data_IF_350595017927
#
_entry.id   IF_350595017927
#
_cell.length_a   1.000
_cell.length_b   1.000
_cell.length_c   1.000
_cell.angle_alpha   90.00
_cell.angle_beta   90.00
_cell.angle_gamma   90.00
#
_symmetry.space_group_name_H-M   'P 1'
#
loop_
_entity.id
_entity.type
_entity.pdbx_description
1 polymer ?
#
# COMPACT_ATOMS: atom_id res chain seq x y z
N UNK A 1 -23.33 8.66 22.39
CA UNK A 1 -23.69 7.70 21.17
C UNK A 1 -22.76 6.94 20.43
N UNK A 2 -22.68 6.17 20.44
CA UNK A 2 -22.11 5.48 19.65
C UNK A 2 -21.56 6.03 18.07
N UNK A 3 -19.84 6.12 17.80
CA UNK A 3 -20.18 6.91 16.59
C UNK A 3 -18.89 5.52 15.63
N UNK A 4 -19.61 5.55 14.54
CA UNK A 4 -18.24 4.33 13.62
C UNK A 4 -17.33 5.16 13.17
N UNK A 5 -16.11 5.25 12.93
CA UNK A 5 -15.33 5.64 12.33
C UNK A 5 -15.07 5.18 11.64
N UNK A 6 -14.74 3.70 11.06
CA UNK A 6 -14.33 2.75 9.95
C UNK A 6 -15.26 1.81 10.13
N UNK A 7 -16.02 0.93 8.90
CA UNK A 7 -16.85 -0.17 8.89
C UNK A 7 -15.78 -0.66 7.72
N UNK A 8 -14.91 -1.22 7.87
CA UNK A 8 -14.16 -1.67 6.04
C UNK A 8 -14.36 -2.89 6.28
N UNK A 9 -14.77 -3.72 5.22
CA UNK A 9 -14.86 -5.21 4.45
C UNK A 9 -13.76 -5.21 3.02
N UNK A 10 -12.62 -6.16 3.34
CA UNK A 10 -11.84 -6.35 2.94
C UNK A 10 -12.10 -7.41 2.23
N UNK A 11 -11.66 -7.69 0.85
CA UNK A 11 -11.44 -9.03 0.27
C UNK A 11 -10.39 -9.50 -0.21
N UNK A 12 -9.31 -10.13 -0.06
CA UNK A 12 -7.97 -10.59 -0.65
C UNK A 12 -8.18 -12.37 -1.74
N UNK A 13 -7.62 -11.76 -2.69
CA UNK A 13 -7.35 -12.42 -3.40
C UNK A 13 -5.90 -13.15 -4.32
N UNK A 14 -5.36 -14.30 -3.89
CA UNK A 14 -4.31 -13.95 -4.44
C UNK A 14 -4.28 -14.98 -5.31
N UNK A 15 -3.09 -15.15 -6.34
CA UNK A 15 -3.00 -15.79 -7.15
C UNK A 15 -1.51 -16.21 -7.85
N UNK A 16 -0.81 -17.23 -7.28
CA UNK A 16 0.43 -17.86 -7.82
C UNK A 16 0.43 -18.91 -9.29
N UNK A 17 0.80 -18.62 -10.13
CA UNK A 17 0.84 -19.44 -11.10
C UNK A 17 2.32 -19.67 -11.85
N UNK A 18 3.09 -21.11 -11.46
CA UNK A 18 4.28 -21.67 -11.88
C UNK A 18 4.16 -21.50 -13.67
N UNK A 19 4.91 -21.32 -14.28
CA UNK A 19 4.68 -21.36 -15.62
C UNK A 19 5.95 -22.45 -15.98
N UNK A 20 7.10 -22.39 -15.39
CA UNK A 20 8.38 -23.66 -14.72
C UNK A 20 9.13 -23.42 -13.49
N UNK A 21 10.14 -24.76 -13.82
CA UNK A 21 10.56 -24.93 -12.61
C UNK A 21 11.00 -23.65 -11.61
N UNK A 22 11.47 -22.38 -12.84
CA UNK A 22 12.24 -21.01 -12.10
C UNK A 22 11.48 -19.61 -12.24
N UNK A 23 10.24 -19.92 -12.99
CA UNK A 23 9.07 -18.83 -13.68
C UNK A 23 7.55 -18.83 -13.09
N UNK A 24 7.77 -17.84 -12.26
CA UNK A 24 6.61 -17.99 -11.19
C UNK A 24 5.95 -16.35 -11.61
N UNK A 25 4.68 -16.32 -11.72
CA UNK A 25 3.71 -14.55 -11.80
C UNK A 25 2.52 -15.09 -10.41
N UNK A 26 2.63 -13.67 -9.69
CA UNK A 26 2.40 -13.59 -8.68
C UNK A 26 1.02 -12.34 -9.07
N UNK A 27 -0.15 -12.65 -8.03
CA UNK A 27 -0.49 -10.73 -8.35
C UNK A 27 -1.72 -11.48 -6.99
N UNK A 28 -1.50 -10.10 -5.89
CA UNK A 28 -2.41 -10.21 -4.82
C UNK A 28 -3.40 -8.88 -5.54
N UNK A 29 -4.80 -9.17 -5.12
CA UNK A 29 -5.54 -8.30 -5.43
C UNK A 29 -6.51 -8.09 -4.13
N UNK A 30 -6.49 -6.51 -3.60
CA UNK A 30 -7.40 -6.07 -2.66
C UNK A 30 -8.84 -5.41 -2.99
N UNK A 31 -9.90 -5.86 -2.81
CA UNK A 31 -10.90 -5.02 -3.13
C UNK A 31 -11.68 -4.86 -1.35
N UNK A 32 -11.42 -3.50 -1.40
CA UNK A 32 -11.74 -2.25 -0.31
C UNK A 32 -12.76 -2.27 -0.43
N UNK A 33 -14.00 -1.97 0.73
CA UNK A 33 -15.10 -1.51 0.74
C UNK A 33 -15.62 -0.70 2.04
N UNK A 34 -15.62 0.49 2.52
CA UNK A 34 -15.90 1.05 3.67
C UNK A 34 -17.57 1.50 3.66
N UNK A 35 -17.85 0.51 4.63
CA UNK A 35 -19.79 1.17 4.98
C UNK A 35 -19.88 2.53 5.51
N UNK A 36 -18.48 2.98 6.39
CA UNK A 36 -19.02 4.12 7.11
C UNK A 36 -19.64 5.16 6.57
N UNK A 37 -19.31 5.32 5.23
CA UNK A 37 -19.49 6.47 4.31
C UNK A 37 -21.27 6.55 3.65
N UNK A 38 -21.74 5.19 4.18
CA UNK A 38 -23.14 5.04 3.53
C UNK A 38 -23.90 5.20 5.36
N UNK A 39 -23.44 4.46 6.35
CA UNK A 39 -23.97 4.36 7.55
C UNK A 39 -23.93 6.07 8.13
N UNK A 40 -22.77 6.85 8.12
CA UNK A 40 -22.63 7.94 8.92
C UNK A 40 -22.84 8.78 7.66
N UNK A 41 -23.04 8.65 6.51
CA UNK A 41 -23.20 10.06 5.71
C UNK A 41 -24.01 11.19 5.69
N UNK A 42 -24.80 11.47 6.95
CA UNK A 42 -25.50 12.61 7.35
C UNK A 42 -24.30 13.37 8.37
N UNK A 43 -23.63 12.83 8.58
CA UNK A 43 -22.30 13.47 9.37
C UNK A 43 -21.73 14.31 8.57
N UNK A 44 -21.38 15.61 8.83
CA UNK A 44 -20.59 16.69 7.85
C UNK A 44 -19.12 16.14 7.96
N UNK A 45 -17.94 14.95 8.66
CA UNK A 45 -17.43 14.69 8.32
C UNK A 45 -17.11 13.23 7.51
N UNK A 46 -18.19 12.96 6.96
CA UNK A 46 -17.64 11.85 6.05
C UNK A 46 -18.60 12.13 4.86
N UNK A 47 -19.67 13.75 4.84
CA UNK A 47 -19.99 14.10 4.06
C UNK A 47 -19.43 15.15 2.95
N UNK A 48 -19.31 15.24 1.65
CA UNK A 48 -18.99 15.91 0.46
C UNK A 48 -17.36 16.59 0.47
N UNK A 49 -17.12 15.61 1.62
CA UNK A 49 -15.39 15.97 1.58
C UNK A 49 -14.29 15.08 1.29
N UNK A 50 -14.84 14.03 1.21
CA UNK A 50 -14.10 12.70 1.31
C UNK A 50 -14.04 12.02 -0.12
N UNK A 51 -13.39 12.23 -0.74
CA UNK A 51 -13.51 11.35 -2.50
C UNK A 51 -13.78 9.93 -2.32
N UNK A 52 -14.82 9.26 -3.32
CA UNK A 52 -15.35 7.81 -3.26
C UNK A 52 -14.26 7.19 -3.45
N UNK A 53 -12.90 7.70 -3.88
CA UNK A 53 -11.88 6.62 -3.77
C UNK A 53 -11.41 6.05 -1.99
N UNK A 54 -11.99 6.92 -0.72
CA UNK A 54 -11.74 6.44 0.26
C UNK A 54 -13.08 4.87 0.56
N UNK A 55 -14.18 5.51 0.06
CA UNK A 55 -14.97 4.46 0.23
C UNK A 55 -14.36 2.87 -0.13
N UNK A 56 -14.65 3.35 -1.65
CA UNK A 56 -13.79 1.86 -2.63
C UNK A 56 -12.89 2.09 -3.32
N UNK A 57 -11.91 0.87 -3.16
CA UNK A 57 -10.91 0.29 -4.28
C UNK A 57 -11.63 0.32 -5.49
N UNK A 58 -11.14 1.73 -6.76
CA UNK A 58 -12.16 1.54 -7.65
C UNK A 58 -10.85 1.55 -9.48
N UNK A 59 -9.59 1.83 -8.64
CA UNK A 59 -8.53 1.51 -9.60
C UNK A 59 -7.81 0.59 -9.64
N UNK A 60 -7.12 0.24 -10.52
CA UNK A 60 -6.03 -0.73 -10.88
C UNK A 60 -5.12 -1.24 -9.94
N UNK A 61 -4.12 0.60 -9.48
CA UNK A 61 -2.73 0.30 -8.41
C UNK A 61 -3.34 0.18 -7.39
N UNK A 62 -4.38 0.57 -6.49
CA UNK A 62 -4.49 0.05 -5.66
C UNK A 62 -5.76 -1.17 -5.50
N UNK A 63 -6.41 -2.12 -6.49
CA UNK A 63 -7.09 -3.18 -6.32
C UNK A 63 -5.88 -3.62 -6.71
N UNK A 64 -4.65 -3.68 -7.74
CA UNK A 64 -3.55 -5.16 -8.15
C UNK A 64 -2.59 -4.37 -7.10
N UNK A 65 -2.40 -5.33 -5.73
CA UNK A 65 -1.54 -4.38 -4.71
C UNK A 65 -0.30 -5.02 -5.16
N UNK A 66 -0.51 -6.45 -5.32
CA UNK A 66 1.16 -7.04 -5.95
C UNK A 66 0.88 -7.69 -7.48
N UNK A 67 1.34 -7.54 -8.07
CA UNK A 67 1.66 -8.17 -9.75
C UNK A 67 3.17 -8.15 -10.34
N UNK A 68 3.80 -9.36 -9.77
CA UNK A 68 4.99 -9.47 -10.68
C UNK A 68 5.31 -10.64 -11.22
N UNK A 69 6.59 -10.60 -11.64
CA UNK A 69 7.00 -12.17 -12.55
C UNK A 69 8.18 -12.19 -11.90
N UNK A 70 8.56 -13.67 -10.95
CA UNK A 70 9.80 -13.88 -10.47
C UNK A 70 10.31 -15.17 -11.81
N UNK A 71 11.98 -14.77 -11.33
CA UNK A 71 12.72 -16.26 -12.19
C UNK A 71 13.59 -16.20 -10.96
N UNK A 72 13.60 -17.55 -10.93
CA UNK A 72 14.63 -17.80 -9.87
C UNK A 72 15.65 -19.01 -10.55
N UNK A 73 17.02 -18.81 -9.66
CA UNK A 73 18.20 -20.21 -10.68
C UNK A 73 18.74 -19.99 -8.79
N UNK A 74 19.68 -20.98 -9.39
CA UNK A 74 20.07 -21.71 -7.85
C UNK A 74 21.63 -20.39 -7.95
N UNK A 75 21.53 -19.49 -8.91
CA UNK A 75 22.86 -18.41 -8.65
C UNK A 75 21.73 -16.87 -8.97
N UNK A 76 20.81 -16.64 -9.02
CA UNK A 76 19.94 -15.42 -9.60
C UNK A 76 18.54 -15.73 -8.99
N UNK A 77 18.30 -14.96 -8.36
CA UNK A 77 16.45 -14.40 -7.79
C UNK A 77 16.43 -13.12 -8.58
N UNK A 78 15.09 -13.19 -9.97
CA UNK A 78 14.90 -11.81 -10.31
C UNK A 78 13.66 -11.69 -10.08
N UNK A 79 13.25 -10.76 -9.78
CA UNK A 79 11.37 -9.91 -9.54
C UNK A 79 11.34 -8.85 -10.13
N UNK A 80 10.75 -8.75 -10.75
CA UNK A 80 9.87 -7.41 -11.58
C UNK A 80 7.91 -7.48 -11.60
N UNK A 81 8.34 -6.07 -11.34
CA UNK A 81 6.74 -6.13 -11.45
C UNK A 81 6.44 -4.89 -10.01
N UNK A 82 4.92 -4.90 -9.66
CA UNK A 82 4.65 -3.87 -8.33
C UNK A 82 4.79 -5.00 -7.39
N UNK A 83 5.43 -4.79 -6.37
CA UNK A 83 5.51 -5.55 -5.17
C UNK A 83 6.41 -4.55 -3.92
N UNK A 84 5.89 -5.52 -2.85
CA UNK A 84 6.13 -4.73 -1.96
C UNK A 84 8.03 -5.00 -1.02
N UNK A 85 8.58 -4.82 -0.43
CA UNK A 85 10.17 -5.25 -0.24
C UNK A 85 10.38 -4.72 0.91
N UNK A 86 10.38 -5.77 2.14
CA UNK A 86 10.69 -5.75 3.53
C UNK A 86 13.01 -5.33 3.84
N UNK A 87 13.26 -4.41 3.82
CA UNK A 87 14.60 -4.37 3.67
C UNK A 87 15.17 -3.61 4.88
N UNK A 88 15.88 -4.78 5.62
CA UNK A 88 16.49 -4.92 7.06
C UNK A 88 15.55 -5.27 8.17
N UNK A 89 16.50 -5.30 9.51
CA UNK A 89 15.52 -5.67 10.78
C UNK A 89 14.79 -4.64 11.37
N UNK A 90 14.92 -3.50 11.25
CA UNK A 90 13.69 -2.34 11.34
C UNK A 90 12.57 -1.97 10.15
N UNK A 91 12.46 -2.90 9.33
CA UNK A 91 11.35 -2.55 8.42
C UNK A 91 10.21 -2.92 8.76
N UNK A 92 9.48 -2.32 8.63
CA UNK A 92 8.14 -2.69 8.75
C UNK A 92 7.62 -2.71 10.35
N UNK A 93 8.13 -1.96 11.27
CA UNK A 93 8.02 -1.52 12.87
C UNK A 93 8.04 -0.10 12.72
N UNK A 94 8.84 0.24 12.40
CA UNK A 94 9.04 1.73 12.82
C UNK A 94 9.23 2.59 11.72
N UNK A 95 10.03 2.33 10.65
CA UNK A 95 11.15 2.70 9.68
C UNK A 95 10.80 1.92 8.18
N UNK A 96 10.23 2.51 6.92
CA UNK A 96 10.01 2.07 5.94
C UNK A 96 11.32 2.28 5.06
N UNK A 97 11.99 1.88 4.38
CA UNK A 97 13.12 2.80 3.81
C UNK A 97 13.08 2.56 2.51
N UNK A 98 12.02 1.73 2.29
CA UNK A 98 12.35 1.18 0.85
C UNK A 98 10.04 1.60 -0.15
N UNK A 99 9.37 1.13 0.92
CA UNK A 99 8.21 1.54 0.31
C UNK A 99 7.40 2.59 1.16
N UNK A 100 6.47 3.36 0.20
CA UNK A 100 5.80 4.29 0.66
C UNK A 100 4.57 3.78 1.61
N UNK A 101 4.43 4.84 2.69
CA UNK A 101 3.06 4.54 3.39
C UNK A 101 1.92 5.39 3.51
N UNK A 102 0.73 4.30 2.72
CA UNK A 102 -0.38 5.22 2.86
C UNK A 102 -0.84 5.61 4.38
N UNK A 103 -0.87 7.07 4.78
CA UNK A 103 -1.33 7.51 6.24
C UNK A 103 -2.94 8.05 6.10
N UNK A 104 -3.43 7.90 5.12
CA UNK A 104 -4.83 8.72 4.94
C UNK A 104 -5.72 8.52 5.74
N UNK A 105 -5.37 7.14 6.27
CA UNK A 105 -6.56 6.28 7.50
C UNK A 105 -6.67 6.53 9.03
N UNK A 106 -5.57 7.36 8.66
CA UNK A 106 -5.24 7.33 10.47
C UNK A 106 -4.11 6.33 10.79
N UNK A 107 -3.95 6.11 12.20
CA UNK A 107 -2.82 5.13 12.67
C UNK A 107 -3.42 3.80 13.20
N UNK A 108 -3.81 2.73 12.65
CA UNK A 108 -4.16 1.16 12.78
C UNK A 108 -3.11 0.71 13.87
N UNK A 109 -3.98 0.25 14.88
CA UNK A 109 -2.39 -0.55 16.03
C UNK A 109 -2.03 -1.81 15.74
N UNK A 110 -2.34 -2.61 15.22
CA UNK A 110 -2.41 -3.84 14.77
C UNK A 110 -1.42 -4.17 13.68
N UNK A 111 -0.97 -5.49 14.09
CA UNK A 111 0.62 -5.29 12.44
C UNK A 111 0.39 -6.09 11.68
N UNK A 112 -0.81 -6.81 11.53
CA UNK A 112 -1.26 -6.75 9.69
C UNK A 112 -1.63 -5.39 9.18
N UNK A 113 -1.83 -4.25 9.86
CA UNK A 113 -2.48 -3.53 9.23
C UNK A 113 -1.33 -2.42 8.58
N UNK A 114 0.11 -2.34 9.41
CA UNK A 114 1.64 -2.05 8.60
C UNK A 114 2.04 -2.70 7.48
N UNK A 115 1.47 -3.55 7.02
CA UNK A 115 1.94 -4.83 5.54
C UNK A 115 0.41 -3.98 4.64
N UNK A 116 -0.40 -3.53 4.61
CA UNK A 116 -1.59 -3.36 3.98
C UNK A 116 -1.61 -1.68 3.90
N UNK A 117 -0.81 -0.86 4.61
CA UNK A 117 -0.31 0.50 4.36
C UNK A 117 0.76 0.73 3.52
N UNK A 118 1.84 -0.40 3.35
CA UNK A 118 2.81 -0.30 2.35
C UNK A 118 2.12 0.05 0.86
N UNK A 119 2.33 1.35 0.38
CA UNK A 119 2.33 1.11 -1.03
C UNK A 119 3.23 0.19 -2.02
N UNK A 120 2.86 -0.63 -2.26
CA UNK A 120 3.77 -1.32 -3.45
C UNK A 120 4.49 -0.42 -4.69
N UNK A 121 5.48 -0.93 -4.78
CA UNK A 121 6.15 -0.08 -6.15
C UNK A 121 6.55 -0.78 -7.53
N UNK A 122 6.40 -0.45 -8.15
CA UNK A 122 6.93 -0.84 -9.79
C UNK A 122 8.49 -0.62 -9.17
N UNK A 123 9.40 -2.19 -9.23
CA UNK A 123 10.45 -2.12 -9.19
C UNK A 123 11.26 -3.67 -9.94
N UNK A 124 12.46 -3.59 -10.07
CA UNK A 124 13.09 -5.01 -10.48
C UNK A 124 13.92 -5.11 -9.42
N UNK A 125 14.11 -5.82 -8.70
CA UNK A 125 14.67 -6.48 -7.66
C UNK A 125 15.65 -8.19 -8.37
N UNK A 126 16.74 -7.66 -7.97
CA UNK A 126 18.00 -9.14 -8.30
C UNK A 126 18.58 -8.92 -7.45
N UNK A 127 18.67 -10.37 -6.93
CA UNK A 127 19.72 -11.16 -5.97
C UNK A 127 20.62 -12.05 -6.53
N UNK A 128 21.72 -11.65 -6.84
CA UNK A 128 22.69 -12.90 -7.10
C UNK A 128 23.47 -13.45 -5.86
N UNK A 129 24.24 -14.78 -5.76
CA UNK A 129 24.78 -15.68 -5.00
C UNK A 129 25.75 -16.12 -5.58
N UNK A 130 27.08 -15.81 -4.67
CA UNK A 130 28.20 -16.06 -4.93
C UNK A 130 28.60 -16.82 -3.94
N UNK A 131 28.80 -17.91 -3.83
CA UNK A 131 29.03 -19.01 -2.88
C UNK A 131 28.48 -18.40 -1.79
N UNK A 132 29.17 -18.15 -0.59
CA UNK A 132 28.76 -17.74 1.13
C UNK A 132 28.34 -16.35 1.18
N UNK A 133 27.98 -15.26 -0.18
CA UNK A 133 27.47 -13.84 -0.34
C UNK A 133 26.73 -13.94 -1.37
N UNK A 134 25.87 -12.60 -1.29
CA UNK A 134 24.90 -12.20 -1.98
C UNK A 134 25.42 -10.98 -1.97
N UNK A 135 24.25 -10.63 -3.48
CA UNK A 135 24.63 -8.77 -4.15
C UNK A 135 23.11 -9.47 -4.07
N UNK A 136 22.08 -8.10 -3.82
CA UNK A 136 21.25 -7.51 -4.17
C UNK A 136 21.06 -5.78 -4.36
N UNK A 137 19.84 -5.92 -5.76
CA UNK A 137 20.15 -4.63 -6.30
C UNK A 137 18.52 -4.06 -6.45
N UNK A 138 18.32 -3.32 -6.12
CA UNK A 138 16.97 -2.35 -6.36
C UNK A 138 16.98 -1.17 -7.23
N UNK A 139 15.99 -1.61 -8.61
CA UNK A 139 16.11 -0.58 -9.35
C UNK A 139 15.00 0.45 -9.34
N UNK A 140 14.40 1.24 -9.07
CA UNK A 140 12.66 1.75 -8.53
C UNK A 140 12.29 2.69 -9.54
N UNK A 141 12.06 2.78 -10.92
CA UNK A 141 11.77 4.04 -12.12
C UNK A 141 11.23 4.46 -11.53
N UNK A 142 10.11 4.44 -10.94
CA UNK A 142 8.97 6.03 -10.28
C UNK A 142 8.83 5.56 -8.37
N UNK A 143 8.65 6.85 -8.14
CA UNK A 143 8.93 6.20 -6.58
C UNK A 143 7.05 8.09 -6.23
N UNK A 144 6.59 6.79 -5.38
CA UNK A 144 5.29 7.57 -4.76
C UNK A 144 5.65 7.73 -3.54
N UNK A 145 5.34 9.11 -3.32
CA UNK A 145 5.78 9.88 -1.69
C UNK A 145 4.47 8.72 -0.21
N UNK A 146 4.98 9.06 0.50
CA UNK A 146 3.99 8.47 1.90
C UNK A 146 2.49 9.73 1.50
N UNK A 147 1.37 8.91 1.62
CA UNK A 147 0.20 9.49 1.84
C UNK A 147 -0.09 9.82 3.22
N UNK A 148 -0.52 11.24 3.10
CA UNK A 148 -1.03 12.25 4.74
C UNK A 148 -2.29 12.19 4.51
N UNK A 149 -3.00 12.28 5.83
CA UNK A 149 -4.40 12.31 5.58
C UNK A 149 -5.08 13.41 5.13
N UNK A 150 -6.22 13.33 4.25
CA UNK A 150 -6.50 14.37 3.70
C UNK A 150 -7.46 15.55 4.56
N UNK A 151 -7.06 16.44 3.90
CA UNK A 151 -8.51 17.87 5.32
C UNK A 151 -9.61 17.88 4.85
N UNK A 152 -10.09 17.40 6.35
CA UNK A 152 -11.41 17.67 6.22
C UNK A 152 -12.18 15.74 6.28
N UNK A 153 -11.20 15.05 6.27
CA UNK A 153 -11.27 13.25 6.89
C UNK A 153 -11.42 12.92 8.34
N UNK A 154 -11.89 12.16 8.97
CA UNK A 154 -11.81 11.93 10.14
C UNK A 154 -10.28 12.23 10.50
N UNK A 155 -9.37 11.63 9.92
CA UNK A 155 -8.32 11.01 10.24
C UNK A 155 -7.02 12.16 10.39
N UNK A 156 -7.60 13.34 9.66
CA UNK A 156 -6.71 14.83 9.67
C UNK A 156 -6.56 15.45 11.09
N UNK A 157 -5.55 15.36 11.39
CA UNK A 157 -5.40 16.33 12.56
C UNK A 157 -5.77 17.73 12.78
N UNK A 158 -6.84 18.15 13.64
CA UNK A 158 -7.04 18.89 13.89
C UNK A 158 -6.47 20.28 14.49
N UNK A 159 -5.14 19.96 15.08
CA UNK A 159 -4.26 20.66 15.13
C UNK A 159 -3.33 21.14 13.82
N UNK A 160 -3.69 21.06 13.02
CA UNK A 160 -2.94 21.73 11.50
C UNK A 160 -4.29 22.36 11.04
N UNK A 161 -3.45 23.67 10.86
CA UNK A 161 -4.59 24.20 10.28
C UNK A 161 -4.63 24.17 8.62
N UNK A 162 -5.89 24.56 8.21
CA UNK A 162 -6.15 23.89 6.38
C UNK A 162 -5.31 25.35 5.74
N UNK A 163 -3.93 24.55 5.40
CA UNK A 163 -3.03 25.37 4.26
C UNK A 163 -3.89 24.74 2.90
N UNK A 164 -3.71 26.41 1.95
CA UNK A 164 -4.15 26.16 0.51
C UNK A 164 -3.08 25.24 -0.07
N UNK A 165 -1.63 25.33 0.90
CA UNK A 165 -0.59 24.64 0.09
C UNK A 165 -0.89 22.59 0.52
N UNK A 166 -2.01 22.34 0.92
CA UNK A 166 -2.01 21.04 1.16
C UNK A 166 -2.97 20.29 0.30
N UNK A 167 -3.83 21.64 0.34
CA UNK A 167 -4.88 21.45 -1.44
C UNK A 167 -4.78 21.22 -2.32
N UNK A 168 -3.31 20.98 -2.26
CA UNK A 168 -2.26 21.35 -3.67
C UNK A 168 -1.66 19.98 -3.77
N UNK A 169 -1.27 19.21 -2.67
CA UNK A 169 -0.35 18.51 -2.63
C UNK A 169 -1.46 16.99 -2.67
N UNK A 170 -2.34 17.01 -2.77
CA UNK A 170 -3.41 15.88 -2.96
C UNK A 170 -4.15 16.17 -4.36
N UNK A 171 -3.66 16.89 -5.29
CA UNK A 171 -4.29 16.59 -6.86
C UNK A 171 -3.57 15.76 -7.10
#
# INVERSE_FOLDING_TARGET
DFRLLQAQNIVEAELNYRISSGLEIASVNHFLYDAVYDIESSRGLFADKVDSAFQMYDDFDRIARELYVSYRTPKLDVVVGKQQIAWGKMDGRFIDVINSMDGREGVQLESGDYERRRLPLWMANATYYFGKTSMNVLWIPDYTPDLSPVYGSPWFSPLIPPTDQMARVNQ
#
